data_IF_754215598573
#
_entry.id   IF_754215598573
#
_cell.length_a   1.000
_cell.length_b   1.000
_cell.length_c   1.000
_cell.angle_alpha   90.00
_cell.angle_beta   90.00
_cell.angle_gamma   90.00
#
_symmetry.space_group_name_H-M   'P 1'
#
loop_
_entity.id
_entity.type
_entity.pdbx_description
1 polymer ?
#
# COMPACT_ATOMS: atom_id res chain seq x y z
N UNK A 1 -10.30 -17.26 -4.77
CA UNK A 1 -10.38 -16.01 -5.47
C UNK A 1 -8.50 -16.02 -6.26
N UNK A 2 -8.32 -15.61 -7.36
CA UNK A 2 -6.60 -15.48 -7.22
C UNK A 2 -7.19 -14.01 -7.12
N UNK A 3 -6.05 -13.50 -5.91
CA UNK A 3 -5.79 -11.50 -5.73
C UNK A 3 -4.45 -11.43 -6.16
N UNK A 4 -4.62 -10.04 -6.48
CA UNK A 4 -2.89 -9.49 -6.79
C UNK A 4 -1.79 -9.80 -5.97
N UNK A 5 -2.12 -9.94 -4.82
CA UNK A 5 -1.15 -10.80 -3.86
C UNK A 5 -0.68 -12.33 -4.27
N UNK A 6 -1.66 -12.87 -4.25
CA UNK A 6 -1.26 -14.07 -4.99
C UNK A 6 -0.03 -14.39 -6.58
N UNK A 7 -0.78 -13.72 -6.89
CA UNK A 7 -0.36 -13.27 -8.30
C UNK A 7 1.58 -12.95 -8.00
N UNK A 8 1.29 -11.60 -7.10
CA UNK A 8 3.02 -11.03 -6.96
C UNK A 8 3.86 -12.02 -6.53
N UNK A 9 3.72 -13.37 -5.11
CA UNK A 9 3.74 -13.97 -4.54
C UNK A 9 4.84 -15.11 -5.36
N UNK A 10 3.27 -15.60 -6.53
CA UNK A 10 3.77 -16.83 -7.68
C UNK A 10 5.03 -16.20 -8.47
N UNK A 11 4.71 -14.85 -9.08
CA UNK A 11 5.90 -14.11 -9.58
C UNK A 11 7.06 -13.91 -9.44
N UNK A 12 7.20 -14.05 -7.86
CA UNK A 12 8.56 -13.76 -6.74
C UNK A 12 8.89 -14.62 -6.37
N UNK A 13 8.30 -15.80 -6.29
CA UNK A 13 8.60 -16.68 -5.92
C UNK A 13 9.97 -17.63 -7.44
N UNK A 14 9.29 -17.03 -8.30
CA UNK A 14 9.71 -18.19 -9.58
C UNK A 14 11.10 -17.01 -10.34
N UNK A 15 11.14 -15.99 -10.16
CA UNK A 15 11.79 -15.06 -10.33
C UNK A 15 12.36 -13.92 -9.30
N UNK A 16 13.09 -14.58 -8.24
CA UNK A 16 13.10 -13.75 -7.38
C UNK A 16 14.85 -12.97 -7.31
N UNK A 17 15.32 -12.88 -8.18
CA UNK A 17 16.47 -12.27 -8.50
C UNK A 17 15.86 -10.44 -9.35
N UNK A 18 14.72 -10.54 -9.87
CA UNK A 18 14.03 -9.25 -10.41
C UNK A 18 13.19 -9.08 -10.04
N UNK A 19 13.44 -7.18 -9.91
CA UNK A 19 12.48 -5.99 -9.51
C UNK A 19 11.34 -6.37 -9.70
N UNK A 20 10.26 -6.41 -8.78
CA UNK A 20 9.08 -6.59 -9.15
C UNK A 20 8.42 -5.28 -8.62
N UNK A 21 7.43 -4.90 -10.07
CA UNK A 21 6.60 -3.88 -9.78
C UNK A 21 5.22 -4.37 -9.79
N UNK A 22 4.21 -3.69 -8.80
CA UNK A 22 3.02 -3.66 -8.82
C UNK A 22 2.29 -2.59 -9.33
N UNK A 23 0.91 -2.36 -10.01
CA UNK A 23 -0.03 -1.35 -10.44
C UNK A 23 -0.92 -1.88 -9.76
N UNK A 24 -1.93 -1.05 -8.63
CA UNK A 24 -2.59 -0.80 -8.03
C UNK A 24 -3.90 -0.32 -8.75
N UNK A 25 -4.97 -1.09 -8.95
CA UNK A 25 -5.81 -0.58 -10.26
C UNK A 25 -7.19 0.55 -9.75
N UNK A 26 -7.54 1.54 -10.58
CA UNK A 26 -8.88 2.42 -10.06
C UNK A 26 -9.72 1.34 -9.61
N UNK A 27 -10.30 0.16 -9.63
CA UNK A 27 -10.94 -0.55 -9.27
C UNK A 27 -10.79 -0.48 -7.29
N UNK A 28 -9.53 -0.96 -6.83
CA UNK A 28 -8.82 -1.27 -5.59
C UNK A 28 -9.42 0.30 -5.03
N UNK A 29 -8.91 1.46 -5.81
CA UNK A 29 -8.70 2.47 -5.58
C UNK A 29 -10.19 3.35 -4.84
N UNK A 30 -11.37 3.16 -5.59
CA UNK A 30 -12.63 3.38 -5.82
C UNK A 30 -13.20 2.75 -4.31
N UNK A 31 -12.82 1.31 -4.54
CA UNK A 31 -13.45 0.70 -3.12
C UNK A 31 -13.12 0.92 -1.66
N UNK A 32 -11.71 1.45 -1.86
CA UNK A 32 -10.85 2.19 -0.66
C UNK A 32 -11.85 3.47 -0.77
N UNK A 33 -11.72 4.22 -1.24
CA UNK A 33 -12.70 6.10 -1.32
C UNK A 33 -14.06 5.81 -0.65
N UNK A 34 -14.80 4.82 -1.62
CA UNK A 34 -16.39 4.39 -1.01
C UNK A 34 -16.21 4.44 0.47
N UNK A 35 -15.79 3.25 0.60
CA UNK A 35 -15.74 2.62 1.86
C UNK A 35 -15.05 3.83 2.93
N UNK A 36 -14.06 4.20 2.88
CA UNK A 36 -13.78 5.40 4.05
C UNK A 36 -15.00 6.66 3.91
N UNK A 37 -15.64 7.18 3.11
CA UNK A 37 -16.49 8.01 2.50
C UNK A 37 -17.70 7.52 3.25
N UNK A 38 -18.09 6.04 3.53
CA UNK A 38 -19.18 5.47 4.03
C UNK A 38 -18.90 5.48 5.48
N UNK A 39 -17.77 5.68 5.87
CA UNK A 39 -17.17 5.87 7.42
C UNK A 39 -17.17 4.48 7.56
N UNK A 40 -16.90 2.83 6.65
CA UNK A 40 -16.98 1.76 6.57
C UNK A 40 -15.23 1.46 7.50
N UNK A 41 -14.48 2.57 6.70
CA UNK A 41 -12.95 2.24 6.93
C UNK A 41 -12.09 3.36 7.51
N UNK A 42 -11.36 3.66 8.05
CA UNK A 42 -10.48 4.86 8.10
C UNK A 42 -9.37 4.66 6.84
N UNK A 43 -9.74 5.89 6.39
CA UNK A 43 -8.95 5.76 4.61
C UNK A 43 -7.28 5.37 4.54
N UNK A 44 -6.26 6.22 5.78
CA UNK A 44 -5.19 6.22 5.86
C UNK A 44 -4.67 4.67 6.55
N UNK A 45 -5.28 3.64 7.28
CA UNK A 45 -5.29 2.13 7.63
C UNK A 45 -5.57 1.19 6.42
N UNK A 46 -6.24 1.61 5.69
CA UNK A 46 -7.17 0.67 5.22
C UNK A 46 -5.71 0.65 3.92
N UNK A 47 -5.58 2.05 3.01
CA UNK A 47 -4.62 2.36 1.87
C UNK A 47 -3.36 1.35 2.42
N UNK A 48 -2.80 1.98 3.73
CA UNK A 48 -1.25 1.35 4.21
C UNK A 48 -1.41 -0.19 4.45
N UNK A 49 -2.88 -0.85 4.98
CA UNK A 49 -3.49 -2.43 4.61
C UNK A 49 -3.43 -2.80 3.60
N UNK A 50 -3.67 -2.55 2.33
CA UNK A 50 -2.99 -2.87 0.77
C UNK A 50 -2.55 -2.61 0.44
N UNK A 51 -1.31 -1.55 0.59
CA UNK A 51 0.13 -1.59 0.21
C UNK A 51 0.87 -2.44 1.12
N UNK A 52 0.81 -2.49 2.22
CA UNK A 52 1.70 -3.44 3.13
C UNK A 52 1.08 -5.05 2.81
N UNK A 53 0.21 -5.37 2.03
CA UNK A 53 -0.15 -6.76 1.86
C UNK A 53 0.30 -6.85 0.49
N UNK A 54 0.62 -5.87 -0.22
CA UNK A 54 0.91 -6.05 -1.66
C UNK A 54 2.53 -6.18 -1.58
N UNK A 55 3.76 -5.36 -0.82
CA UNK A 55 5.29 -5.64 -0.48
C UNK A 55 5.07 -6.80 0.45
N UNK A 56 4.33 -7.55 1.58
CA UNK A 56 4.86 -8.42 1.94
C UNK A 56 4.74 -10.01 1.03
N UNK A 57 3.95 -9.70 -0.19
CA UNK A 57 3.77 -10.80 -0.99
C UNK A 57 4.96 -10.79 -2.15
N UNK A 58 5.97 -9.59 -1.91
CA UNK A 58 7.34 -9.56 -2.78
C UNK A 58 7.55 -8.44 -3.33
N UNK A 59 6.21 -7.71 -3.74
CA UNK A 59 6.58 -6.65 -4.52
C UNK A 59 7.55 -5.22 -4.05
N UNK A 60 8.52 -5.06 -5.05
CA UNK A 60 9.55 -4.13 -4.55
C UNK A 60 9.16 -2.60 -4.82
N UNK A 61 8.38 -2.68 -5.85
CA UNK A 61 8.15 -1.07 -6.71
C UNK A 61 6.51 -1.14 -6.44
N UNK A 62 5.59 -0.29 -5.48
CA UNK A 62 4.43 0.40 -5.80
C UNK A 62 3.94 1.12 -6.49
N UNK A 63 3.02 1.05 -7.96
CA UNK A 63 2.61 2.20 -8.49
C UNK A 63 1.29 2.33 -8.31
N UNK A 64 0.30 3.67 -7.51
CA UNK A 64 -0.74 3.63 -6.74
C UNK A 64 -0.73 4.90 -7.24
N UNK A 65 -2.91 4.94 -6.93
CA UNK A 65 -3.58 6.85 -7.44
C UNK A 65 -3.32 6.93 -5.69
N UNK A 66 -2.65 6.71 -4.81
CA UNK A 66 -2.63 7.49 -3.57
C UNK A 66 -1.38 7.49 -3.20
N UNK A 67 -0.55 7.27 -3.99
CA UNK A 67 1.37 7.74 -4.16
C UNK A 67 1.50 9.17 -3.09
N UNK A 68 0.87 10.27 -3.70
CA UNK A 68 0.67 11.36 -3.32
C UNK A 68 0.27 11.48 -1.67
N UNK A 69 -0.88 10.67 -1.07
CA UNK A 69 -1.04 10.51 -0.17
C UNK A 69 -0.30 9.92 0.90
N UNK A 70 0.16 8.49 0.29
CA UNK A 70 1.35 8.10 1.39
C UNK A 70 2.55 8.70 1.33
N UNK A 71 2.95 9.48 0.63
CA UNK A 71 4.27 10.13 0.94
C UNK A 71 4.12 11.40 1.88
N UNK A 72 2.99 11.97 1.91
CA UNK A 72 2.54 13.03 2.74
C UNK A 72 2.00 11.98 4.20
N UNK A 73 1.61 11.07 4.62
CA UNK A 73 1.23 10.22 5.37
C UNK A 73 2.68 9.90 6.53
N UNK A 74 3.31 9.40 5.17
CA UNK A 74 4.83 8.38 5.67
C UNK A 74 5.52 9.72 5.96
N UNK A 75 6.16 10.94 5.86
CA UNK A 75 6.49 12.15 5.96
C UNK A 75 5.87 13.06 7.62
N UNK A 76 4.70 12.50 7.67
CA UNK A 76 4.05 13.19 8.93
C UNK A 76 4.31 12.16 10.12
N UNK A 77 4.32 10.68 9.61
CA UNK A 77 4.88 9.87 10.57
C UNK A 77 6.19 9.94 11.32
N UNK A 78 6.88 10.16 10.41
CA UNK A 78 8.08 10.90 10.58
C UNK A 78 8.78 11.73 11.50
N UNK A 79 7.92 12.89 11.18
CA UNK A 79 7.86 13.92 12.17
C UNK A 79 7.55 13.98 13.27
N UNK A 80 6.70 13.53 13.36
CA UNK A 80 6.31 12.17 14.82
C UNK A 80 7.01 11.72 15.59
N UNK A 81 7.51 10.83 15.08
CA UNK A 81 8.31 9.58 15.36
C UNK A 81 9.53 11.07 16.13
N UNK A 82 10.32 11.91 15.50
CA UNK A 82 11.23 12.93 16.12
C UNK A 82 10.67 13.64 16.74
N UNK A 83 9.40 13.93 17.28
CA UNK A 83 8.73 14.60 18.38
C UNK A 83 9.06 14.01 19.42
N UNK A 84 9.13 12.70 19.29
CA UNK A 84 8.83 12.09 20.56
C UNK A 84 9.78 11.28 20.83
N UNK A 85 10.91 11.53 20.35
CA UNK A 85 12.36 11.62 20.71
C UNK A 85 13.01 12.88 21.03
N UNK A 86 12.69 13.79 20.70
CA UNK A 86 12.84 15.06 21.14
C UNK A 86 12.35 15.49 22.54
N UNK A 87 11.56 14.28 23.13
CA UNK A 87 10.81 14.44 24.87
C UNK A 87 11.76 13.54 25.81
#
# INVERSE_FOLDING_TARGET
MITISDIIRDVKNRHPEFPLAAYQVSGEYAMLMKSADAGIIDLKRGVFEAVNAIRRAGCDIVISYFTPKLLEWIDQDEKDKRKLKAV
#
